data_IF_561435419767
#
_entry.id   IF_561435419767
#
_cell.length_a   1.000
_cell.length_b   1.000
_cell.length_c   1.000
_cell.angle_alpha   90.00
_cell.angle_beta   90.00
_cell.angle_gamma   90.00
#
_symmetry.space_group_name_H-M   'P 1'
#
loop_
_entity.id
_entity.type
_entity.pdbx_description
1 polymer ?
#
# COMPACT_ATOMS: atom_id res chain seq x y z
N UNK A 1 -62.05 -13.62 -46.58
CA UNK A 1 -61.26 -14.26 -45.90
C UNK A 1 -59.97 -13.34 -45.70
N UNK A 2 -59.78 -12.62 -47.11
CA UNK A 2 -58.40 -11.52 -47.29
C UNK A 2 -58.58 -10.26 -46.10
N UNK A 3 -60.04 -9.63 -45.63
CA UNK A 3 -60.25 -8.60 -44.53
C UNK A 3 -59.81 -9.68 -42.94
N UNK A 4 -59.98 -10.60 -42.52
CA UNK A 4 -59.50 -11.13 -41.55
C UNK A 4 -57.96 -11.43 -41.10
N UNK A 5 -57.30 -11.54 -42.80
CA UNK A 5 -55.69 -11.58 -42.71
C UNK A 5 -55.25 -10.13 -42.52
N UNK A 6 -55.84 -8.88 -43.20
CA UNK A 6 -55.29 -7.17 -42.84
C UNK A 6 -55.55 -7.46 -41.11
N UNK A 7 -56.46 -8.14 -40.01
CA UNK A 7 -56.65 -7.65 -39.28
C UNK A 7 -55.88 -8.00 -38.49
N UNK A 8 -55.42 -9.30 -38.77
CA UNK A 8 -54.13 -10.29 -38.04
C UNK A 8 -53.28 -9.86 -38.41
N UNK A 9 -52.91 -8.89 -39.73
CA UNK A 9 -51.31 -8.48 -39.77
C UNK A 9 -50.93 -7.12 -38.60
N UNK A 10 -52.15 -6.14 -38.74
CA UNK A 10 -52.54 -4.87 -37.78
C UNK A 10 -52.27 -5.29 -36.17
N UNK A 11 -52.73 -5.92 -35.46
CA UNK A 11 -52.60 -7.01 -34.38
C UNK A 11 -50.94 -7.29 -34.06
N UNK A 12 -50.24 -7.60 -35.21
CA UNK A 12 -48.66 -8.40 -35.01
C UNK A 12 -48.05 -6.94 -34.97
N UNK A 13 -48.58 -5.52 -35.81
CA UNK A 13 -47.74 -4.54 -35.82
C UNK A 13 -48.01 -4.06 -34.82
N UNK A 14 -48.89 -3.90 -34.45
CA UNK A 14 -49.26 -3.04 -32.65
C UNK A 14 -48.67 -4.11 -31.47
N UNK A 15 -48.58 -5.27 -31.43
CA UNK A 15 -47.80 -5.98 -30.53
C UNK A 15 -46.42 -5.97 -29.89
N UNK A 16 -45.46 -5.11 -30.28
CA UNK A 16 -44.30 -5.17 -30.51
C UNK A 16 -43.80 -4.38 -29.37
N UNK A 17 -43.16 -5.41 -28.14
CA UNK A 17 -42.53 -4.80 -27.18
C UNK A 17 -41.70 -3.91 -27.47
N UNK A 18 -41.16 -2.91 -26.98
CA UNK A 18 -40.43 -1.87 -27.08
C UNK A 18 -39.55 -1.93 -25.39
N UNK A 19 -38.83 -2.86 -25.79
CA UNK A 19 -37.60 -2.99 -24.91
C UNK A 19 -36.52 -1.70 -24.19
N UNK A 20 -36.94 -1.50 -23.41
CA UNK A 20 -36.12 0.09 -23.00
C UNK A 20 -34.93 -0.83 -22.64
N UNK A 21 -33.76 0.14 -23.32
CA UNK A 21 -32.48 0.13 -22.90
C UNK A 21 -32.31 0.42 -21.30
N UNK A 22 -31.64 -0.99 -20.88
CA UNK A 22 -30.95 -0.60 -19.64
C UNK A 22 -29.78 -0.03 -20.43
N UNK A 23 -29.64 1.01 -19.78
CA UNK A 23 -28.00 1.60 -19.51
C UNK A 23 -27.01 0.75 -18.91
N UNK A 24 -26.49 -0.10 -19.50
CA UNK A 24 -25.27 -0.82 -18.91
C UNK A 24 -23.95 0.40 -18.80
N UNK A 25 -24.41 1.70 -18.65
CA UNK A 25 -22.74 2.82 -18.65
C UNK A 25 -22.84 2.21 -17.37
N UNK A 26 -21.51 1.76 -16.84
CA UNK A 26 -20.59 2.14 -15.70
C UNK A 26 -20.11 3.52 -15.30
N UNK A 27 -20.80 4.39 -16.03
CA UNK A 27 -20.37 6.28 -15.77
C UNK A 27 -21.34 6.87 -16.36
N UNK A 28 -21.48 8.09 -15.90
CA UNK A 28 -22.89 9.09 -16.74
C UNK A 28 -24.16 9.51 -15.66
N UNK A 29 -24.16 8.73 -15.08
CA UNK A 29 -25.40 9.23 -14.25
C UNK A 29 -25.65 10.55 -13.50
N UNK A 30 -26.54 11.14 -13.64
CA UNK A 30 -26.80 12.58 -13.60
C UNK A 30 -26.70 12.66 -12.31
N UNK A 31 -25.30 13.33 -11.28
CA UNK A 31 -25.06 12.91 -10.28
C UNK A 31 -24.42 12.25 -9.74
N UNK A 32 -23.30 11.27 -10.59
CA UNK A 32 -22.14 10.55 -10.11
C UNK A 32 -21.08 11.43 -9.77
N UNK A 33 -20.92 10.66 -8.49
CA UNK A 33 -19.46 11.58 -8.13
C UNK A 33 -17.97 11.72 -8.93
N UNK A 34 -17.60 13.13 -9.38
CA UNK A 34 -16.64 13.38 -10.57
C UNK A 34 -15.34 12.60 -10.18
N UNK A 35 -14.90 12.42 -9.04
CA UNK A 35 -13.72 11.65 -8.61
C UNK A 35 -14.20 10.70 -7.63
N UNK A 36 -13.80 9.42 -7.64
CA UNK A 36 -13.76 8.25 -7.37
C UNK A 36 -12.50 8.44 -6.36
N UNK A 37 -11.27 9.50 -7.09
CA UNK A 37 -9.94 9.34 -6.23
C UNK A 37 -10.03 10.28 -5.20
N UNK A 38 -11.19 11.39 -4.75
CA UNK A 38 -11.03 11.78 -3.52
C UNK A 38 -11.34 10.93 -2.69
N UNK A 39 -11.73 11.63 -1.73
CA UNK A 39 -12.29 11.22 -0.34
C UNK A 39 -13.32 12.32 -0.05
N UNK A 40 -14.42 10.99 0.49
CA UNK A 40 -15.96 12.56 0.47
C UNK A 40 -14.98 12.71 2.25
N UNK A 41 -15.94 14.28 2.50
CA UNK A 41 -15.36 14.99 3.99
C UNK A 41 -16.24 13.80 4.71
N UNK A 42 -15.72 13.64 5.87
CA UNK A 42 -15.99 13.41 7.41
C UNK A 42 -16.03 13.71 8.62
N UNK A 43 -16.60 13.36 9.93
CA UNK A 43 -16.47 13.61 10.91
C UNK A 43 -14.99 14.13 11.19
N UNK A 44 -13.56 13.40 10.61
CA UNK A 44 -12.41 13.60 10.72
C UNK A 44 -11.74 14.68 9.89
N UNK A 45 -12.28 14.88 8.69
CA UNK A 45 -12.17 15.58 7.74
C UNK A 45 -12.70 16.36 6.95
N UNK A 46 -12.62 17.91 7.01
CA UNK A 46 -13.90 18.31 6.07
C UNK A 46 -13.47 18.73 4.53
N UNK A 47 -14.54 19.08 3.62
CA UNK A 47 -14.06 19.45 2.54
C UNK A 47 -13.62 19.96 1.74
N UNK A 48 -13.03 20.67 2.80
CA UNK A 48 -11.86 21.69 2.57
C UNK A 48 -10.44 21.08 3.07
N UNK A 49 -10.78 19.47 3.61
CA UNK A 49 -9.02 19.20 4.02
C UNK A 49 -8.64 19.48 5.14
N UNK A 50 -9.77 20.13 6.24
CA UNK A 50 -9.57 20.83 7.19
C UNK A 50 -9.60 19.90 8.79
N UNK A 51 -9.25 19.69 9.81
CA UNK A 51 -9.58 18.98 10.83
C UNK A 51 -10.80 19.11 11.07
N UNK A 52 -11.14 17.97 11.00
CA UNK A 52 -12.80 18.03 11.45
C UNK A 52 -12.85 17.55 12.86
N UNK A 53 -14.26 18.00 13.36
CA UNK A 53 -14.78 18.35 14.90
C UNK A 53 -13.90 16.76 15.96
N UNK A 54 -13.99 15.51 15.20
CA UNK A 54 -13.69 14.09 15.76
C UNK A 54 -12.37 14.07 15.30
N UNK A 55 -11.18 14.96 14.85
CA UNK A 55 -9.92 14.34 14.64
C UNK A 55 -9.08 14.48 15.87
N UNK A 56 -8.32 13.79 15.49
CA UNK A 56 -7.35 13.38 16.33
C UNK A 56 -5.88 13.24 16.06
N UNK A 57 -4.62 13.63 16.96
CA UNK A 57 -3.24 13.35 15.88
C UNK A 57 -2.64 12.61 17.41
N UNK A 58 -1.77 11.67 16.67
CA UNK A 58 -0.94 11.30 17.29
C UNK A 58 0.51 12.29 17.70
N UNK A 59 0.77 12.52 18.96
CA UNK A 59 2.18 13.01 19.38
C UNK A 59 3.53 12.13 20.28
N UNK A 60 4.26 12.62 19.78
CA UNK A 60 5.69 11.73 20.38
C UNK A 60 6.29 13.21 20.24
N UNK A 61 6.75 13.10 21.19
CA UNK A 61 7.82 13.84 22.66
C UNK A 61 9.39 13.01 22.46
N UNK A 62 10.64 13.33 21.99
CA UNK A 62 11.53 13.07 22.12
C UNK A 62 12.78 14.06 22.62
N UNK A 63 13.71 12.99 23.57
CA UNK A 63 14.74 13.49 24.34
C UNK A 63 15.85 13.04 23.96
N UNK A 64 17.08 13.08 22.98
CA UNK A 64 18.07 12.60 22.63
C UNK A 64 19.10 13.34 23.42
N UNK A 65 20.10 12.62 23.96
CA UNK A 65 21.04 12.62 24.45
C UNK A 65 22.12 12.14 23.68
N UNK A 66 23.15 12.65 23.12
CA UNK A 66 24.00 11.98 22.48
C UNK A 66 25.75 12.63 22.74
N UNK A 67 26.71 11.59 22.69
CA UNK A 67 27.81 12.13 22.85
C UNK A 67 28.93 10.96 21.93
N UNK A 68 29.49 12.32 21.20
CA UNK A 68 30.54 12.20 19.98
C UNK A 68 31.67 11.92 20.79
N UNK A 69 32.75 10.69 20.62
CA UNK A 69 34.15 10.51 20.98
C UNK A 69 34.67 10.30 19.13
N UNK A 70 35.18 11.34 19.13
CA UNK A 70 36.11 11.46 18.04
C UNK A 70 37.47 10.91 17.74
N UNK A 71 37.80 10.93 19.09
CA UNK A 71 39.35 9.98 19.06
C UNK A 71 38.62 8.74 18.56
N UNK A 72 38.11 7.72 19.08
CA UNK A 72 37.39 6.39 18.88
C UNK A 72 36.26 6.26 17.67
N UNK A 73 36.08 7.49 17.10
CA UNK A 73 35.19 7.45 15.94
C UNK A 73 33.99 6.98 16.24
N UNK A 74 33.36 7.00 17.57
CA UNK A 74 32.28 6.48 18.29
C UNK A 74 31.22 7.64 18.20
N UNK A 75 29.72 7.19 18.13
CA UNK A 75 28.23 7.87 18.73
C UNK A 75 28.09 7.38 19.68
N UNK A 76 27.43 7.78 20.91
CA UNK A 76 26.97 6.71 21.93
C UNK A 76 25.76 7.87 22.46
N UNK A 77 24.52 7.58 22.75
CA UNK A 77 23.28 8.08 22.92
C UNK A 77 22.17 7.40 23.65
N UNK A 78 21.35 8.16 24.53
CA UNK A 78 19.90 7.91 25.14
C UNK A 78 19.36 8.33 24.48
N UNK A 79 17.63 7.85 24.06
CA UNK A 79 16.67 8.10 23.96
C UNK A 79 15.59 7.55 24.10
N UNK A 80 14.77 8.93 25.18
CA UNK A 80 13.42 9.11 26.18
C UNK A 80 12.44 9.45 24.96
N UNK A 81 11.49 8.55 24.70
CA UNK A 81 10.16 9.07 23.87
C UNK A 81 9.16 8.75 24.91
N UNK A 82 8.53 10.09 24.56
CA UNK A 82 7.32 10.60 25.77
C UNK A 82 5.98 9.97 24.72
N UNK A 83 5.03 8.85 24.69
CA UNK A 83 4.04 8.89 23.29
C UNK A 83 2.84 9.29 24.46
N UNK A 84 2.04 9.77 22.96
CA UNK A 84 0.52 10.63 23.74
C UNK A 84 -0.18 9.90 22.97
N UNK A 85 -1.18 8.86 23.29
CA UNK A 85 -2.38 8.47 22.05
C UNK A 85 -3.54 9.17 22.77
N UNK A 86 -3.67 9.85 21.84
CA UNK A 86 -4.93 10.53 21.63
C UNK A 86 -6.40 10.20 20.72
N UNK A 87 -5.75 9.20 20.03
CA UNK A 87 -6.93 7.96 19.35
C UNK A 87 -7.91 8.05 20.74
N UNK A 88 -9.22 7.98 20.20
CA UNK A 88 -10.30 7.10 21.02
C UNK A 88 -10.12 5.51 21.62
N UNK A 89 -9.14 5.01 20.34
CA UNK A 89 -9.62 3.55 20.99
C UNK A 89 -7.77 3.10 21.54
N UNK A 90 -7.85 2.23 22.76
CA UNK A 90 -6.92 1.91 23.41
C UNK A 90 -5.61 1.13 22.36
N UNK A 91 -4.43 1.77 22.39
CA UNK A 91 -3.33 1.53 22.39
C UNK A 91 -2.39 0.14 22.96
N UNK A 92 -2.48 -1.04 22.14
CA UNK A 92 -2.37 -2.34 22.63
C UNK A 92 -0.78 -2.52 22.39
N UNK A 93 0.25 -1.76 21.57
CA UNK A 93 1.12 -2.59 21.05
C UNK A 93 1.95 -0.94 20.38
N UNK A 94 3.29 -0.92 20.63
CA UNK A 94 3.80 0.40 20.17
C UNK A 94 5.22 -0.39 19.36
N UNK A 95 5.38 0.26 18.02
CA UNK A 95 6.25 -0.38 16.87
C UNK A 95 7.19 1.13 16.92
N UNK A 96 8.63 0.55 16.94
CA UNK A 96 9.23 1.21 16.56
C UNK A 96 10.21 0.33 15.84
N UNK A 97 10.26 1.84 14.87
CA UNK A 97 11.26 1.13 13.70
C UNK A 97 13.10 1.79 14.10
N UNK A 98 13.86 0.50 14.53
CA UNK A 98 15.39 1.06 14.80
C UNK A 98 16.06 0.63 13.89
N UNK A 99 17.06 1.17 13.37
CA UNK A 99 17.86 0.60 12.38
C UNK A 99 19.00 0.01 13.19
N UNK A 100 19.78 -0.94 12.43
CA UNK A 100 21.02 -1.75 13.04
C UNK A 100 21.98 -1.29 12.97
N UNK A 101 22.74 -1.09 14.00
CA UNK A 101 24.70 -0.64 14.11
C UNK A 101 24.99 -1.21 12.94
N UNK A 102 25.13 -1.06 11.03
CA UNK A 102 25.52 -2.02 10.62
C UNK A 102 27.17 -2.12 10.87
N UNK A 103 27.95 -1.03 11.88
CA UNK A 103 29.42 -0.76 11.55
C UNK A 103 29.75 -1.38 12.98
N UNK A 104 29.03 -2.19 13.81
CA UNK A 104 29.53 -3.17 15.07
C UNK A 104 30.56 -4.66 14.42
N UNK A 105 31.53 -4.62 15.08
CA UNK A 105 32.90 -5.48 14.33
C UNK A 105 32.34 -6.86 14.20
N UNK A 106 31.43 -6.98 15.10
CA UNK A 106 30.49 -8.74 14.97
C UNK A 106 29.56 -9.00 14.15
N UNK A 107 29.24 -7.70 12.94
CA UNK A 107 28.12 -7.16 12.43
C UNK A 107 27.76 -8.62 11.34
N UNK A 108 26.40 -9.09 11.30
CA UNK A 108 26.82 -10.16 10.16
C UNK A 108 26.74 -9.59 9.18
N UNK A 109 26.99 -8.52 8.64
CA UNK A 109 27.14 -7.35 6.93
C UNK A 109 28.35 -7.82 7.09
N UNK A 110 29.33 -8.23 7.67
CA UNK A 110 31.14 -8.43 7.53
C UNK A 110 31.09 -9.82 7.12
N UNK A 111 30.33 -10.63 7.75
CA UNK A 111 30.35 -12.13 7.63
C UNK A 111 29.62 -12.06 6.09
N UNK A 112 30.84 -12.17 5.24
CA UNK A 112 30.64 -12.43 3.45
C UNK A 112 31.12 -14.05 3.75
N UNK A 113 30.69 -14.81 2.91
CA UNK A 113 30.65 -16.10 2.57
C UNK A 113 31.31 -15.87 0.86
N UNK A 114 32.90 -15.98 0.73
CA UNK A 114 33.02 -15.63 -0.35
C UNK A 114 33.09 -17.07 -0.99
N UNK A 115 31.94 -17.07 -2.44
CA UNK A 115 32.45 -18.10 -3.40
C UNK A 115 34.22 -17.86 -3.66
N UNK A 116 34.75 -19.28 -3.21
CA UNK A 116 36.22 -19.55 -3.81
C UNK A 116 36.16 -20.44 -5.27
N UNK A 117 37.12 -19.99 -6.23
CA UNK A 117 37.57 -21.14 -7.31
C UNK A 117 38.57 -21.93 -7.02
N UNK A 118 38.26 -23.47 -6.91
CA UNK A 118 39.59 -24.00 -6.85
C UNK A 118 40.04 -24.85 -7.84
N UNK A 119 41.51 -25.02 -8.49
CA UNK A 119 41.85 -25.66 -9.68
C UNK A 119 41.38 -26.86 -10.06
N UNK A 120 40.85 -27.90 -9.47
CA UNK A 120 39.81 -29.03 -9.76
C UNK A 120 38.56 -28.40 -8.85
N UNK A 121 37.17 -29.06 -9.55
CA UNK A 121 36.30 -28.62 -9.40
C UNK A 121 34.98 -29.71 -9.73
N UNK A 122 34.06 -30.25 -9.48
CA UNK A 122 33.61 -31.03 -10.18
C UNK A 122 32.20 -30.07 -10.96
N UNK A 123 31.36 -30.98 -11.90
CA UNK A 123 30.48 -29.84 -12.91
C UNK A 123 29.87 -28.97 -11.54
N UNK A 124 29.08 -29.83 -10.93
CA UNK A 124 27.99 -29.14 -9.70
C UNK A 124 28.91 -28.29 -8.70
N UNK A 125 29.89 -28.26 -8.70
CA UNK A 125 30.81 -26.93 -7.91
C UNK A 125 30.59 -25.85 -8.75
N UNK A 126 30.62 -25.98 -10.00
CA UNK A 126 30.91 -24.99 -11.12
C UNK A 126 29.38 -24.11 -11.46
N UNK A 127 28.63 -25.04 -11.73
CA UNK A 127 26.50 -25.12 -11.49
C UNK A 127 26.80 -24.15 -10.53
N UNK A 128 26.93 -24.45 -9.23
CA UNK A 128 26.78 -23.82 -7.56
C UNK A 128 27.21 -22.15 -7.86
N UNK A 129 28.23 -22.25 -8.30
CA UNK A 129 29.39 -20.62 -8.97
C UNK A 129 28.56 -19.60 -9.60
N UNK A 130 27.80 -20.23 -10.77
CA UNK A 130 27.09 -19.46 -12.00
C UNK A 130 26.22 -18.99 -11.39
N UNK A 131 25.48 -18.59 -10.08
CA UNK A 131 24.43 -18.47 -9.63
C UNK A 131 23.03 -18.18 -10.22
N UNK A 132 22.17 -18.74 -9.94
CA UNK A 132 20.52 -18.81 -9.95
C UNK A 132 20.21 -17.70 -11.19
N UNK A 133 19.76 -18.34 -12.12
CA UNK A 133 18.98 -17.46 -12.86
C UNK A 133 17.60 -16.99 -12.54
N UNK A 134 17.85 -16.73 -11.32
CA UNK A 134 16.44 -16.19 -10.62
C UNK A 134 16.47 -14.66 -10.93
N UNK A 135 17.09 -13.86 -11.66
CA UNK A 135 16.75 -12.20 -11.76
C UNK A 135 15.25 -12.38 -12.14
N UNK A 136 14.29 -12.25 -11.78
CA UNK A 136 13.04 -12.05 -12.13
C UNK A 136 12.90 -9.97 -12.10
N UNK A 137 13.60 -9.10 -12.63
CA UNK A 137 12.90 -8.22 -12.63
C UNK A 137 11.71 -8.16 -13.33
#
# INVERSE_FOLDING_TARGET
MKRIIYAFVAVFILGGSSFAQVETSNHGKRFEQLERMLRDPSVYRSASGAPGPQYWQQKADYKIEATLNDDNQRLDGYETITYFNNSPDPLNYLWLALDENVRQPDNDSYKFDPSSINSRMTYGQIEALDGHDNDWG
#
